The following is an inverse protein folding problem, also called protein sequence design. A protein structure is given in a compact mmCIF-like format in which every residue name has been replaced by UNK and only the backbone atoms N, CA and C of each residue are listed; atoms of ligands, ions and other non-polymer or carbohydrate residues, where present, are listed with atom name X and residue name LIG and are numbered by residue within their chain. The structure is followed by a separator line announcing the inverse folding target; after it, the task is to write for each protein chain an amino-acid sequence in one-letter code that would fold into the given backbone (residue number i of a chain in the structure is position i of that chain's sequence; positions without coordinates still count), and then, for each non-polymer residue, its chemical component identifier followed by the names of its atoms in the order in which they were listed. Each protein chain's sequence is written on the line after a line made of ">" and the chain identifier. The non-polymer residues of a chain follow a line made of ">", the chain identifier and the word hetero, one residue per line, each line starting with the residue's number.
data_IF_759346366949
#
_entry.id   IF_759346366949
#
_cell.length_a   1.000
_cell.length_b   1.000
_cell.length_c   1.000
_cell.angle_alpha   90.00
_cell.angle_beta   90.00
_cell.angle_gamma   90.00
#
_symmetry.space_group_name_H-M   'P 1'
#
loop_
_entity.id
_entity.type
_entity.pdbx_description
1 polymer ?
#
# COMPACT_ATOMS: atom_id res chain seq x y z
N UNK A 1 14.08 -1.64 -7.62
CA UNK A 1 13.52 -0.75 -8.51
C UNK A 1 12.50 -2.17 -9.39
N UNK A 2 11.18 -1.51 -9.68
CA UNK A 2 10.50 -2.10 -10.60
C UNK A 2 9.77 -0.78 -12.11
N UNK A 3 9.24 -1.15 -13.07
CA UNK A 3 8.42 -0.57 -14.01
C UNK A 3 7.15 -0.39 -13.68
N UNK A 4 6.89 0.80 -13.53
CA UNK A 4 5.45 1.48 -13.58
C UNK A 4 5.24 1.86 -14.85
N UNK A 5 4.78 1.74 -15.88
CA UNK A 5 4.05 2.71 -17.21
C UNK A 5 5.61 2.59 -17.71
N UNK A 6 6.65 2.26 -17.80
CA UNK A 6 7.81 2.80 -17.93
C UNK A 6 8.84 3.52 -17.44
N UNK A 7 8.10 3.94 -16.15
CA UNK A 7 9.42 5.24 -15.60
C UNK A 7 9.50 4.09 -14.11
N UNK A 8 10.82 4.49 -13.65
CA UNK A 8 11.34 4.10 -12.53
C UNK A 8 10.69 4.04 -11.84
N UNK A 9 9.72 3.03 -10.85
CA UNK A 9 9.42 3.61 -9.56
C UNK A 9 9.67 2.82 -8.07
N UNK A 10 10.01 3.63 -7.48
CA UNK A 10 11.04 3.77 -6.38
C UNK A 10 9.69 3.92 -4.53
N UNK A 11 9.06 3.31 -4.34
CA UNK A 11 8.79 3.48 -2.73
C UNK A 11 8.89 2.72 -2.10
N UNK A 12 9.03 3.86 -0.44
CA UNK A 12 9.64 3.32 1.08
C UNK A 12 8.22 3.24 1.97
N UNK A 13 7.92 2.06 2.37
CA UNK A 13 6.49 2.31 3.49
C UNK A 13 6.91 1.87 4.95
N UNK A 14 6.81 2.71 5.65
CA UNK A 14 6.85 2.58 6.99
C UNK A 14 5.63 1.70 7.62
N UNK A 15 5.58 0.46 8.06
CA UNK A 15 4.99 -0.34 8.73
C UNK A 15 5.29 -0.03 10.41
N UNK A 16 4.28 0.52 11.21
CA UNK A 16 4.34 0.52 12.64
C UNK A 16 3.06 0.16 13.27
N UNK A 17 3.03 -0.55 14.59
CA UNK A 17 1.56 -0.95 15.64
C UNK A 17 1.18 0.19 16.64
N UNK A 18 0.15 0.63 16.09
CA UNK A 18 -0.90 1.63 17.04
C UNK A 18 -1.09 0.93 18.48
N UNK A 19 0.20 1.07 19.46
CA UNK A 19 -0.96 0.52 20.27
C UNK A 19 -2.25 0.67 21.10
N UNK A 20 -2.34 2.40 21.60
CA UNK A 20 -3.69 2.88 21.62
C UNK A 20 -4.90 2.52 20.88
N UNK A 21 -4.86 2.78 19.59
CA UNK A 21 -6.08 2.11 18.85
C UNK A 21 -5.82 0.39 18.27
N UNK A 22 -4.89 -0.12 19.34
CA UNK A 22 -4.55 -1.28 18.52
C UNK A 22 -4.94 -1.55 16.85
N UNK A 23 -4.20 -0.83 16.31
CA UNK A 23 -4.25 -1.14 14.42
C UNK A 23 -3.01 -0.67 14.18
N UNK A 24 -2.40 -1.71 13.12
CA UNK A 24 -1.00 -1.50 12.26
C UNK A 24 -1.70 0.11 11.24
N UNK A 25 -0.65 1.03 11.42
CA UNK A 25 -0.38 2.09 10.42
C UNK A 25 0.62 2.17 9.91
N UNK A 26 0.74 2.41 8.46
CA UNK A 26 1.77 2.54 7.83
C UNK A 26 1.87 3.94 6.77
N UNK A 27 2.94 4.31 6.50
CA UNK A 27 3.02 5.30 5.74
C UNK A 27 3.73 4.76 4.18
N UNK A 28 3.65 5.43 3.41
CA UNK A 28 4.12 4.80 1.95
C UNK A 28 4.40 6.21 1.55
N UNK A 29 5.85 6.34 0.98
CA UNK A 29 6.32 7.44 0.05
C UNK A 29 6.74 6.85 -1.60
N UNK A 30 6.81 6.89 -2.61
CA UNK A 30 6.93 6.97 -3.76
C UNK A 30 7.32 8.17 -4.69
N UNK A 31 8.08 8.11 -5.41
CA UNK A 31 7.97 8.99 -7.13
C UNK A 31 7.28 8.91 -7.97
N UNK A 32 5.78 8.37 -7.59
CA UNK A 32 4.75 8.54 -8.71
C UNK A 32 4.12 9.45 -7.95
N UNK A 33 3.76 9.86 -6.60
CA UNK A 33 3.12 11.07 -6.52
C UNK A 33 4.02 12.29 -5.55
N UNK A 34 3.51 12.96 -5.01
CA UNK A 34 3.87 14.04 -4.42
C UNK A 34 3.65 14.09 -2.74
N UNK A 35 2.30 13.22 -2.59
CA UNK A 35 2.11 12.87 -1.28
C UNK A 35 2.50 11.72 -0.52
N UNK A 36 2.27 11.57 1.00
CA UNK A 36 2.66 11.09 1.63
C UNK A 36 1.19 10.09 1.72
N UNK A 37 1.28 8.87 1.78
CA UNK A 37 -0.01 7.87 1.73
C UNK A 37 -0.35 7.37 3.12
N UNK A 38 -1.24 7.54 3.75
CA UNK A 38 -1.09 7.08 5.32
C UNK A 38 -2.21 6.01 4.94
N UNK A 39 -1.74 4.75 5.41
CA UNK A 39 -3.46 3.90 5.81
C UNK A 39 -2.92 3.34 7.22
N UNK A 40 -4.08 2.52 7.31
CA UNK A 40 -4.62 2.04 8.73
C UNK A 40 -4.88 0.86 8.74
N UNK A 41 -5.31 -0.18 9.39
CA UNK A 41 -6.29 -1.51 9.40
C UNK A 41 -5.64 -2.36 10.61
N UNK A 42 -6.76 -3.57 10.84
CA UNK A 42 -6.06 -4.21 11.15
C UNK A 42 -5.34 -5.76 11.13
N UNK A 43 -4.86 -6.43 12.04
CA UNK A 43 -4.05 -7.53 11.43
C UNK A 43 -4.97 -8.66 11.64
N UNK A 44 -5.60 -9.80 11.12
CA UNK A 44 -6.34 -10.71 11.19
C UNK A 44 -5.52 -12.21 11.30
N UNK A 45 -5.02 -12.46 12.70
CA UNK A 45 -4.22 -13.50 12.37
C UNK A 45 -4.94 -14.64 12.02
N UNK A 46 -5.97 -15.08 11.65
CA UNK A 46 -6.71 -16.51 11.20
C UNK A 46 -6.06 -16.58 9.92
N UNK A 47 -5.59 -15.17 9.14
CA UNK A 47 -5.55 -14.88 7.44
C UNK A 47 -4.30 -14.84 7.23
N UNK A 48 -3.33 -14.75 8.48
CA UNK A 48 -1.92 -13.76 8.40
C UNK A 48 -1.96 -12.55 8.13
N UNK A 49 -3.15 -11.58 7.85
CA UNK A 49 -3.25 -10.41 6.49
C UNK A 49 -3.46 -9.48 7.98
N UNK A 50 -2.59 -8.36 7.08
CA UNK A 50 -2.80 -6.99 7.30
C UNK A 50 -3.60 -6.24 6.19
N UNK A 51 -4.81 -5.92 7.06
CA UNK A 51 -5.63 -5.01 5.59
C UNK A 51 -5.57 -3.53 5.92
N UNK A 52 -4.91 -3.05 4.95
CA UNK A 52 -4.74 -1.26 5.44
C UNK A 52 -5.80 -0.52 4.47
N UNK A 53 -6.37 0.71 4.63
CA UNK A 53 -7.03 1.52 4.23
C UNK A 53 -6.65 2.41 4.23
N UNK A 54 -7.02 3.50 3.53
CA UNK A 54 -5.98 5.04 3.44
C UNK A 54 -6.93 5.81 1.76
N UNK A 55 -6.36 6.91 2.04
CA UNK A 55 -6.69 8.02 0.42
C UNK A 55 -4.88 8.23 0.04
N UNK A 56 -5.14 8.36 -0.86
CA UNK A 56 -3.84 8.92 -1.64
C UNK A 56 -4.37 10.01 -2.65
N UNK A 57 -3.23 10.30 -2.82
CA UNK A 57 -3.74 11.73 -3.72
C UNK A 57 -3.37 11.26 -5.33
N UNK A 58 -4.39 10.92 -6.37
CA UNK A 58 -4.57 10.27 -7.15
C UNK A 58 -3.30 11.37 -8.66
N UNK A 59 -2.29 10.49 -8.33
CA UNK A 59 -1.11 11.51 -9.40
C UNK A 59 -1.06 11.56 -11.14
N UNK A 60 -2.24 10.63 -11.46
CA UNK A 60 -2.22 9.93 -12.68
C UNK A 60 -3.74 11.18 -13.46
N UNK A 61 -4.41 11.37 -12.51
CA UNK A 61 -5.29 12.16 -12.65
C UNK A 61 -4.78 13.85 -13.04
N UNK A 62 -4.12 14.36 -12.03
CA UNK A 62 -3.06 15.88 -11.85
C UNK A 62 -4.18 16.38 -11.75
N UNK A 63 -5.17 16.15 -11.36
CA UNK A 63 -6.44 17.29 -10.44
C UNK A 63 -6.29 17.08 -9.15
N UNK A 64 -5.39 16.70 -8.47
CA UNK A 64 -4.96 16.33 -6.70
C UNK A 64 -6.77 16.02 -5.93
N UNK A 65 -6.84 15.09 -6.86
CA UNK A 65 -8.29 14.15 -6.57
C UNK A 65 -7.62 13.49 -5.82
N UNK A 66 -8.68 13.28 -4.34
CA UNK A 66 -8.15 11.92 -3.61
C UNK A 66 -9.08 10.81 -3.86
N UNK A 67 -8.08 9.34 -3.89
CA UNK A 67 -8.86 8.19 -4.31
C UNK A 67 -8.74 7.45 -3.21
N UNK A 68 -9.24 6.60 -2.94
CA UNK A 68 -9.24 5.41 -1.72
C UNK A 68 -8.13 4.34 -2.29
N UNK A 69 -7.10 3.62 -1.18
CA UNK A 69 -6.59 2.89 -1.89
C UNK A 69 -6.85 1.72 -0.72
N UNK A 70 -6.36 0.52 -0.95
CA UNK A 70 -5.86 -0.58 -0.05
C UNK A 70 -4.81 -0.92 -0.19
N UNK A 71 -4.31 -1.74 0.84
CA UNK A 71 -3.12 -2.39 0.96
C UNK A 71 -3.05 -3.42 1.89
N UNK A 72 -3.07 -4.76 1.25
CA UNK A 72 -2.44 -6.09 2.21
C UNK A 72 -1.87 -6.11 1.76
N UNK A 73 -0.90 -6.59 3.46
CA UNK A 73 0.29 -6.85 3.35
C UNK A 73 0.00 -8.52 4.18
N UNK A 74 0.26 -9.81 3.32
CA UNK A 74 0.51 -11.08 3.43
C UNK A 74 1.54 -11.65 4.09
N UNK A 75 1.40 -11.58 5.39
CA UNK A 75 2.38 -12.79 6.01
C UNK A 75 2.96 -14.12 5.62
N UNK A 76 3.79 -14.81 4.44
CA UNK A 76 4.00 -16.29 3.62
C UNK A 76 4.54 -16.38 5.29
N UNK A 77 5.76 -16.17 5.55
CA UNK A 77 6.77 -16.79 6.74
C UNK A 77 7.51 -15.70 7.30
N UNK A 78 7.92 -16.03 8.09
CA UNK A 78 8.90 -14.88 9.33
C UNK A 78 10.02 -14.14 8.02
N UNK A 79 10.08 -14.37 7.02
CA UNK A 79 11.26 -13.83 6.44
C UNK A 79 10.48 -13.15 5.00
N UNK A 80 9.31 -14.04 4.42
CA UNK A 80 8.45 -13.33 3.11
C UNK A 80 7.01 -12.81 3.55
N UNK A 81 7.30 -11.76 2.64
CA UNK A 81 5.65 -10.72 3.06
C UNK A 81 5.24 -10.47 1.46
N UNK A 82 4.32 -10.62 1.22
CA UNK A 82 3.84 -10.44 -0.39
C UNK A 82 2.61 -8.86 0.03
N UNK A 83 3.10 -8.04 -0.77
CA UNK A 83 2.13 -6.41 -0.35
C UNK A 83 1.24 -6.84 -1.62
N UNK A 84 0.28 -6.35 -1.61
CA UNK A 84 -0.34 -5.97 -2.86
C UNK A 84 -1.53 -4.67 -2.60
N UNK A 85 -1.19 -4.33 -3.64
CA UNK A 85 -2.02 -2.74 -3.98
C UNK A 85 -3.16 -2.58 -4.63
N UNK A 86 -4.27 -2.35 -4.00
CA UNK A 86 -5.58 -1.76 -4.85
C UNK A 86 -5.68 -0.54 -4.37
N UNK A 87 -6.59 -0.56 -6.08
CA UNK A 87 -6.98 1.67 -6.18
C UNK A 87 -7.84 1.55 -7.52
N UNK A 88 -8.35 2.98 -7.45
CA UNK A 88 -9.66 2.53 -8.69
C UNK A 88 -8.52 2.30 -10.21
N UNK A 89 -8.87 1.86 -10.52
CA UNK A 89 -8.55 1.49 -12.02
C UNK A 89 -9.67 2.82 -13.29
N UNK A 90 -9.46 2.61 -14.17
CA UNK A 90 -9.58 3.48 -15.41
C UNK A 90 -11.41 3.67 -15.19
N UNK A 91 -11.83 2.65 -15.17
CA UNK A 91 -12.93 2.15 -15.14
C UNK A 91 -14.11 2.33 -13.35
N UNK A 92 -13.22 2.79 -12.18
CA UNK A 92 -13.94 3.52 -11.23
C UNK A 92 -13.52 1.95 -10.22
N UNK A 93 -13.36 1.08 -10.83
CA UNK A 93 -13.37 -0.26 -10.11
C UNK A 93 -11.93 -0.80 -9.37
N UNK A 94 -12.04 -1.06 -8.18
CA UNK A 94 -10.58 -1.73 -7.57
C UNK A 94 -10.09 -2.77 -8.54
N UNK A 95 -8.49 -2.21 -8.73
CA UNK A 95 -7.64 -2.81 -9.85
C UNK A 95 -6.45 -3.07 -8.64
N UNK A 96 -5.64 -4.40 -8.80
CA UNK A 96 -4.93 -4.28 -8.34
C UNK A 96 -3.02 -3.34 -9.00
N UNK A 97 -3.34 -2.50 -8.74
CA UNK A 97 -1.81 -2.11 -8.95
C UNK A 97 -0.53 -1.85 -9.22
N UNK A 98 -0.73 -2.77 -7.61
CA UNK A 98 1.21 -3.13 -7.40
C UNK A 98 0.90 -4.76 -6.55
N UNK A 99 2.01 -5.62 -6.72
CA UNK A 99 2.49 -6.70 -6.10
C UNK A 99 3.88 -6.35 -6.30
N UNK A 100 4.46 -6.80 -4.65
CA UNK A 100 5.77 -6.61 -4.52
C UNK A 100 6.25 -7.66 -3.42
N UNK A 101 6.85 -8.69 -3.43
CA UNK A 101 7.56 -9.94 -2.52
C UNK A 101 8.68 -9.19 -2.09
N UNK A 102 8.09 -9.46 -0.94
CA UNK A 102 9.52 -8.52 -0.29
C UNK A 102 10.21 -9.45 0.58
N UNK A 103 11.98 -9.82 0.92
CA UNK A 103 12.66 -10.40 1.85
C UNK A 103 12.85 -9.82 2.69
N UNK A 104 12.64 -9.77 4.22
CA UNK A 104 13.12 -9.45 5.25
C UNK A 104 14.88 -10.02 5.89
N UNK A 105 15.28 -9.33 5.48
CA UNK A 105 17.21 -9.56 5.58
C UNK A 105 17.19 -10.24 7.18
#
# INVERSE_FOLDING_TARGET
>A
TSTMMGMPFEGHSTLGYDNAKKTFVNTWIDNAGTGIMYLEGPYDAATKTITLTGKCVDPVAGTGKEMNVRQVIKEIDPKHHVMEMYGPGPDGKEFKMMEVHSHRL
#
